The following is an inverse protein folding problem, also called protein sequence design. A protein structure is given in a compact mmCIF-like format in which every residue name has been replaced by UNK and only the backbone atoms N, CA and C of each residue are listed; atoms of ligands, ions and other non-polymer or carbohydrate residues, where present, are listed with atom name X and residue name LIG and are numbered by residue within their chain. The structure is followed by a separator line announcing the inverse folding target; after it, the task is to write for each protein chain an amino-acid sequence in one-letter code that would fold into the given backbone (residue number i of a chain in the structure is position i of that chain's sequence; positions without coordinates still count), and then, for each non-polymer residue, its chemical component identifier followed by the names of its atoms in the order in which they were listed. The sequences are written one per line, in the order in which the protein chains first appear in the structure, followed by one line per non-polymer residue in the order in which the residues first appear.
data_IF_767389814193
#
_entry.id   IF_767389814193
#
_cell.length_a   1.000
_cell.length_b   1.000
_cell.length_c   1.000
_cell.angle_alpha   90.00
_cell.angle_beta   90.00
_cell.angle_gamma   90.00
#
_symmetry.space_group_name_H-M   'P 1'
#
loop_
_entity.id
_entity.type
_entity.pdbx_description
1 polymer ?
#
# COMPACT_ATOMS: atom_id res chain seq x y z
N UNK A 1 -4.29 -13.60 -21.36
CA UNK A 1 -3.79 -12.54 -19.97
C UNK A 1 -4.07 -11.70 -20.15
N UNK A 2 -5.41 -10.84 -20.57
CA UNK A 2 -5.78 -9.60 -20.55
C UNK A 2 -5.56 -8.53 -19.22
N UNK A 3 -4.45 -7.91 -19.71
CA UNK A 3 -4.87 -6.29 -19.24
C UNK A 3 -5.55 -5.71 -17.98
N UNK A 4 -5.19 -5.91 -16.75
CA UNK A 4 -5.76 -5.07 -15.53
C UNK A 4 -5.52 -3.63 -15.83
N UNK A 5 -4.97 -3.02 -16.76
CA UNK A 5 -4.68 -1.99 -17.22
C UNK A 5 -5.75 -1.06 -17.05
N UNK A 6 -7.02 -1.44 -17.70
CA UNK A 6 -8.25 -0.63 -17.89
C UNK A 6 -8.88 -0.65 -16.74
N UNK A 7 -8.86 -1.12 -15.55
CA UNK A 7 -10.14 -1.61 -14.29
C UNK A 7 -9.69 -0.01 -13.32
N UNK A 8 -10.66 0.59 -12.77
CA UNK A 8 -10.82 1.58 -11.82
C UNK A 8 -9.93 1.00 -10.68
N UNK A 9 -9.47 2.27 -9.82
CA UNK A 9 -8.90 1.54 -8.48
C UNK A 9 -9.89 0.75 -7.29
N UNK A 10 -11.00 1.11 -7.20
CA UNK A 10 -11.99 0.04 -6.49
C UNK A 10 -11.79 -1.15 -6.85
N UNK A 11 -11.96 -1.00 -8.20
CA UNK A 11 -12.35 -2.43 -8.84
C UNK A 11 -10.75 -3.22 -8.46
N UNK A 12 -9.91 -2.72 -9.06
CA UNK A 12 -8.32 -3.14 -8.63
C UNK A 12 -7.67 -3.63 -7.23
N UNK A 13 -8.33 -2.48 -6.08
CA UNK A 13 -8.33 -2.68 -5.08
C UNK A 13 -9.30 -4.10 -4.30
N UNK A 14 -10.73 -4.38 -5.28
CA UNK A 14 -11.41 -5.65 -4.91
C UNK A 14 -10.60 -6.95 -5.29
N UNK A 15 -10.13 -6.99 -6.28
CA UNK A 15 -9.62 -8.22 -7.13
C UNK A 15 -8.23 -8.56 -6.36
N UNK A 16 -7.39 -7.34 -5.93
CA UNK A 16 -6.33 -7.83 -4.57
C UNK A 16 -6.70 -8.41 -3.92
N UNK A 17 -7.57 -7.46 -2.90
CA UNK A 17 -8.10 -8.27 -1.68
C UNK A 17 -8.71 -9.69 -1.80
N UNK A 18 -9.57 -10.05 -2.54
CA UNK A 18 -10.20 -11.36 -2.96
C UNK A 18 -9.02 -12.19 -3.17
N UNK A 19 -7.57 -11.54 -3.91
CA UNK A 19 -6.45 -12.69 -4.13
C UNK A 19 -5.54 -12.62 -2.88
N UNK A 20 -5.37 -12.21 -2.07
CA UNK A 20 -5.06 -12.05 -0.76
C UNK A 20 -5.72 -12.98 -0.51
N UNK A 21 -7.18 -13.27 0.02
CA UNK A 21 -8.11 -14.34 0.83
C UNK A 21 -7.79 -15.24 0.48
N UNK A 22 -7.53 -15.41 -1.03
CA UNK A 22 -7.65 -16.79 -1.74
C UNK A 22 -5.91 -17.41 -1.84
N UNK A 23 -5.23 -17.24 -1.41
CA UNK A 23 -3.78 -17.23 -0.78
C UNK A 23 -3.70 -18.12 0.23
N UNK A 24 -2.85 -19.23 0.15
CA UNK A 24 -2.91 -20.33 1.02
C UNK A 24 -2.10 -19.88 2.36
N UNK A 25 -1.88 -20.47 3.51
CA UNK A 25 -1.15 -20.28 4.89
C UNK A 25 0.26 -20.14 4.30
N UNK A 26 0.71 -20.98 3.98
CA UNK A 26 1.84 -21.07 3.20
C UNK A 26 2.32 -20.30 2.55
N UNK A 27 1.52 -19.54 1.35
CA UNK A 27 1.97 -18.62 0.82
C UNK A 27 1.68 -17.07 1.53
N UNK A 28 1.22 -16.91 2.58
CA UNK A 28 1.13 -15.60 3.71
C UNK A 28 2.14 -15.69 4.20
N UNK A 29 2.77 -17.02 4.33
CA UNK A 29 3.99 -17.21 5.54
C UNK A 29 5.01 -16.24 4.85
N UNK A 30 5.26 -16.53 3.54
CA UNK A 30 6.59 -15.98 2.62
C UNK A 30 6.08 -14.92 2.54
N UNK A 31 4.99 -13.99 2.95
CA UNK A 31 4.80 -12.67 3.09
C UNK A 31 5.18 -11.97 4.09
N UNK A 32 4.84 -12.99 5.13
CA UNK A 32 5.43 -12.71 6.92
C UNK A 32 6.64 -12.25 6.98
N UNK A 33 7.46 -12.41 6.58
CA UNK A 33 9.05 -12.24 6.65
C UNK A 33 9.82 -10.52 6.27
N UNK A 34 8.61 -9.78 5.59
CA UNK A 34 9.00 -8.75 5.16
C UNK A 34 8.51 -7.82 5.82
N UNK A 35 9.62 -6.87 6.93
CA UNK A 35 9.29 -5.38 7.65
C UNK A 35 8.75 -4.48 6.66
N UNK A 36 7.86 -4.16 5.72
CA UNK A 36 7.83 -3.18 5.33
C UNK A 36 7.50 -1.74 6.02
N UNK A 37 8.16 -1.06 6.29
CA UNK A 37 7.69 0.02 6.73
C UNK A 37 7.99 1.44 6.06
N UNK A 38 6.91 2.30 6.79
CA UNK A 38 6.63 3.60 6.19
C UNK A 38 7.75 5.09 5.97
N UNK A 39 8.33 5.60 5.55
CA UNK A 39 9.18 6.23 5.00
C UNK A 39 8.56 7.95 6.12
N UNK A 40 7.83 7.81 5.95
CA UNK A 40 6.96 9.22 7.00
C UNK A 40 7.00 9.14 8.20
N UNK A 41 6.91 8.16 9.15
CA UNK A 41 7.20 7.22 10.35
C UNK A 41 7.81 6.48 11.03
N UNK A 42 8.41 6.00 9.82
CA UNK A 42 9.71 4.76 10.08
C UNK A 42 8.95 3.41 10.66
N UNK A 43 7.32 3.54 11.15
CA UNK A 43 6.85 2.44 11.55
C UNK A 43 6.68 1.47 10.28
N UNK A 44 6.43 0.14 10.83
CA UNK A 44 6.07 -0.73 10.28
C UNK A 44 4.42 -0.96 9.52
N UNK A 45 4.15 -1.42 8.49
CA UNK A 45 2.94 -0.88 8.10
C UNK A 45 2.29 -2.34 8.88
N UNK A 46 0.87 -2.07 8.59
CA UNK A 46 -0.33 -3.66 9.40
C UNK A 46 0.05 -4.80 8.33
N UNK A 47 -0.12 -6.26 9.00
CA UNK A 47 0.13 -6.98 8.63
C UNK A 47 -0.71 -6.95 7.11
N UNK A 48 -1.81 -6.69 7.53
CA UNK A 48 -2.65 -6.69 6.02
C UNK A 48 -1.97 -6.03 4.72
N UNK A 49 -1.37 -4.66 5.23
CA UNK A 49 -0.59 -3.91 4.45
C UNK A 49 0.21 -4.50 4.20
N UNK A 50 1.14 -4.96 4.79
CA UNK A 50 2.28 -5.81 4.18
C UNK A 50 2.02 -6.55 3.29
N UNK A 51 1.21 -7.65 3.58
CA UNK A 51 1.12 -8.71 2.14
C UNK A 51 -0.17 -7.93 1.23
N UNK A 52 -0.41 -7.32 1.41
CA UNK A 52 -1.48 -6.34 0.32
C UNK A 52 -0.09 -5.94 -0.43
N UNK A 53 1.19 -5.14 0.25
CA UNK A 53 2.10 -4.33 -0.71
C UNK A 53 3.08 -5.47 -1.15
N UNK A 54 3.73 -6.46 -0.71
CA UNK A 54 4.12 -7.90 -1.02
C UNK A 54 3.55 -8.37 -2.44
N UNK A 55 2.24 -8.48 -2.45
CA UNK A 55 1.45 -9.09 -3.43
C UNK A 55 1.92 -8.52 -4.63
N UNK A 56 1.66 -7.31 -5.03
CA UNK A 56 2.07 -6.40 -5.74
C UNK A 56 3.54 -5.86 -6.00
N UNK A 57 4.65 -6.20 -5.19
CA UNK A 57 5.69 -5.58 -5.41
C UNK A 57 6.83 -6.26 -4.34
N UNK A 58 6.79 -7.46 -4.41
CA UNK A 58 7.52 -8.82 -3.37
C UNK A 58 8.82 -8.29 -3.22
N UNK A 59 9.78 -7.33 -3.47
CA UNK A 59 10.80 -6.94 -2.91
C UNK A 59 10.93 -5.89 -1.98
N UNK A 60 9.19 -4.80 -1.66
CA UNK A 60 8.98 -3.87 -1.12
C UNK A 60 9.84 -3.55 0.11
N UNK A 61 10.63 -2.98 0.56
CA UNK A 61 11.03 -2.74 1.76
C UNK A 61 10.36 -1.35 2.61
N UNK A 62 10.55 0.13 2.25
CA UNK A 62 10.47 1.54 2.57
C UNK A 62 9.42 1.65 1.21
N UNK A 63 8.26 1.81 2.26
CA UNK A 63 7.27 2.45 1.21
C UNK A 63 6.45 3.98 2.19
N UNK A 64 6.35 4.92 0.41
CA UNK A 64 5.91 6.02 0.89
C UNK A 64 4.74 6.35 -0.27
N UNK A 65 4.07 7.67 0.31
CA UNK A 65 2.95 8.10 -0.83
C UNK A 65 3.48 9.18 -1.34
N UNK A 66 3.60 9.65 -2.74
CA UNK A 66 4.51 10.37 -3.87
C UNK A 66 4.92 12.23 -2.99
N UNK A 67 4.11 12.31 -2.32
CA UNK A 67 4.78 13.76 -1.53
C UNK A 67 5.51 13.34 -0.25
N UNK A 68 5.18 11.59 0.53
CA UNK A 68 6.17 11.47 1.37
C UNK A 68 7.17 11.67 1.06
N UNK A 69 7.77 11.23 -0.42
CA UNK A 69 9.13 10.89 -0.94
C UNK A 69 9.62 12.34 -1.10
N UNK A 70 9.03 12.79 -1.36
CA UNK A 70 9.65 14.54 -2.13
C UNK A 70 9.95 14.92 -1.18
N UNK A 71 8.86 15.29 0.25
CA UNK A 71 9.33 15.70 1.53
C UNK A 71 10.53 15.23 2.02
N UNK A 72 11.41 14.17 1.64
CA UNK A 72 12.58 13.25 1.92
C UNK A 72 13.41 13.70 0.95
N UNK A 73 13.57 14.02 -0.13
CA UNK A 73 14.45 14.80 -1.06
C UNK A 73 14.87 13.63 -2.07
N UNK A 74 13.34 12.60 -2.33
CA UNK A 74 13.73 11.68 -3.20
C UNK A 74 12.22 11.96 -3.90
N UNK A 75 12.31 11.70 -5.70
CA UNK A 75 11.42 11.63 -6.49
C UNK A 75 10.83 10.15 -7.19
N UNK A 76 9.81 10.08 -7.08
CA UNK A 76 9.06 8.54 -7.85
C UNK A 76 9.71 8.72 -9.32
N UNK A 77 10.69 7.26 -9.94
CA UNK A 77 11.08 7.31 -11.08
C UNK A 77 10.08 7.19 -11.87
N UNK A 78 10.28 8.29 -13.22
CA UNK A 78 9.07 8.26 -14.32
C UNK A 78 8.94 6.72 -14.65
N UNK A 79 7.42 6.91 -15.02
CA UNK A 79 7.10 5.45 -15.47
C UNK A 79 6.75 3.96 -14.55
N UNK A 80 7.21 4.65 -13.03
CA UNK A 80 7.02 3.50 -11.93
C UNK A 80 5.62 3.37 -11.81
N UNK A 81 5.14 2.43 -11.35
CA UNK A 81 3.91 1.94 -10.93
C UNK A 81 3.84 1.86 -8.85
N UNK A 82 3.04 2.06 -8.49
CA UNK A 82 3.14 2.12 -6.78
C UNK A 82 1.81 1.15 -6.89
N UNK A 83 2.30 0.24 -5.21
CA UNK A 83 1.13 -0.82 -4.77
C UNK A 83 0.14 0.31 -4.16
N UNK A 84 -1.19 -0.46 -4.32
CA UNK A 84 -2.26 -0.10 -3.13
C UNK A 84 -2.00 -0.42 -2.26
N UNK A 85 -2.48 0.25 -0.93
CA UNK A 85 -2.81 0.20 0.48
C UNK A 85 -4.12 0.59 1.01
N UNK A 86 -4.69 0.02 2.16
CA UNK A 86 -5.75 0.14 2.63
C UNK A 86 -5.42 0.86 3.76
N UNK A 87 -6.37 1.87 4.31
CA UNK A 87 -6.22 2.88 5.56
C UNK A 87 -7.65 3.17 5.70
N UNK A 88 -8.18 3.34 7.41
CA UNK A 88 -9.21 3.47 7.68
C UNK A 88 -9.66 4.89 7.89
N UNK A 89 -10.63 5.75 6.90
CA UNK A 89 -11.14 6.69 7.23
C UNK A 89 -11.94 6.89 8.01
N UNK A 90 -11.48 7.72 9.38
CA UNK A 90 -12.66 8.72 10.20
C UNK A 90 -13.99 9.07 10.00
N UNK A 91 -14.86 8.79 9.87
CA UNK A 91 -15.73 9.85 9.97
C UNK A 91 -15.37 10.62 11.09
N UNK A 92 -15.73 12.13 10.93
CA UNK A 92 -15.17 13.27 11.91
C UNK A 92 -16.61 12.88 12.89
N UNK A 93 -15.77 12.25 14.50
CA UNK A 93 -16.64 11.92 15.41
C UNK A 93 -17.22 13.21 16.26
N UNK A 94 -18.22 13.83 15.59
CA UNK A 94 -19.06 14.43 16.75
C UNK A 94 -20.29 13.79 17.08
N UNK A 95 -20.12 12.38 16.71
CA UNK A 95 -21.61 11.80 17.34
C UNK A 95 -21.06 10.12 18.08
N UNK A 96 -22.10 10.14 19.32
CA UNK A 96 -21.75 9.37 20.42
C UNK A 96 -22.43 7.70 19.41
N UNK A 97 -21.51 7.01 18.35
CA UNK A 97 -21.72 5.97 17.94
C UNK A 97 -20.89 4.78 17.76
N UNK A 98 -20.81 4.20 18.57
CA UNK A 98 -19.28 3.03 18.44
C UNK A 98 -19.73 1.59 17.22
N UNK A 99 -20.97 1.91 16.48
CA UNK A 99 -21.41 1.07 15.78
C UNK A 99 -21.11 1.71 14.21
N UNK A 100 -20.76 2.61 13.95
CA UNK A 100 -20.80 2.89 12.21
C UNK A 100 -19.52 2.31 11.38
N UNK A 101 -20.04 1.44 10.31
CA UNK A 101 -18.49 0.58 9.64
C UNK A 101 -17.68 1.74 9.35
N UNK A 102 -16.66 1.22 9.70
CA UNK A 102 -15.24 1.86 9.24
C UNK A 102 -15.21 2.14 7.96
N UNK A 103 -15.23 2.81 7.39
CA UNK A 103 -14.97 3.14 5.91
C UNK A 103 -13.28 2.89 5.65
N UNK A 104 -12.70 1.87 4.75
CA UNK A 104 -11.49 1.87 4.25
C UNK A 104 -11.40 2.34 2.81
N UNK A 105 -10.37 3.35 2.64
CA UNK A 105 -9.82 3.72 1.43
C UNK A 105 -8.66 3.04 0.92
N UNK A 106 -8.35 3.12 -0.53
CA UNK A 106 -7.15 3.18 -0.94
C UNK A 106 -6.40 3.86 -0.94
N UNK A 107 -4.89 3.51 -0.83
CA UNK A 107 -3.94 4.99 -1.34
C UNK A 107 -2.95 4.58 -1.96
N UNK A 108 -2.07 5.02 -2.83
CA UNK A 108 -0.95 4.48 -3.38
C UNK A 108 0.32 5.09 -2.99
N UNK A 109 1.13 3.71 -2.78
CA UNK A 109 2.70 4.01 -2.37
C UNK A 109 3.71 2.96 -2.98
N UNK A 110 5.03 4.09 -2.91
CA UNK A 110 5.99 3.34 -3.66
C UNK A 110 7.24 3.17 -2.83
N UNK A 111 8.08 1.97 -2.86
CA UNK A 111 8.92 1.35 -2.72
C UNK A 111 10.52 2.76 -2.62
N UNK A 112 11.47 2.22 -1.81
CA UNK A 112 12.66 2.96 -2.40
C UNK A 112 13.11 3.16 -3.49
N UNK A 113 13.21 1.93 -3.58
CA UNK A 113 13.73 1.60 -5.14
C UNK A 113 12.81 2.37 -6.61
N UNK A 114 12.08 2.44 -6.05
CA UNK A 114 11.25 2.89 -7.84
C UNK A 114 11.26 4.82 -7.50
N UNK A 115 12.38 5.07 -6.68
CA UNK A 115 12.53 6.49 -6.12
C UNK A 115 14.13 7.03 -6.44
N UNK A 116 14.25 7.97 -7.02
CA UNK A 116 15.76 8.74 -6.70
C UNK A 116 16.17 9.62 -6.23
N UNK A 117 17.81 10.30 -5.43
CA UNK A 117 17.56 11.61 -4.92
C UNK A 117 17.52 13.03 -5.53
N UNK A 118 16.95 13.61 -5.17
CA UNK A 118 16.68 14.88 -6.25
C UNK A 118 18.22 15.37 -6.31
N UNK A 119 19.55 15.16 -6.99
CA UNK A 119 20.65 16.23 -6.98
C UNK A 119 20.10 17.11 -7.40
N UNK A 120 20.57 18.32 -6.92
CA UNK A 120 20.24 19.76 -7.13
C UNK A 120 21.68 19.90 -8.21
#
# INVERSE_FOLDING_TARGET
METTAKLNRKERTKILVKQLDNLTEEEKSIYFMQEIRSIESGKVYSQRNQKLISLQLSKATICGGFKQWQNQGRKVKKGEHGALILFPVGIDKDANDDDEPTNFFSAVVFDISQTEEVTE
#
